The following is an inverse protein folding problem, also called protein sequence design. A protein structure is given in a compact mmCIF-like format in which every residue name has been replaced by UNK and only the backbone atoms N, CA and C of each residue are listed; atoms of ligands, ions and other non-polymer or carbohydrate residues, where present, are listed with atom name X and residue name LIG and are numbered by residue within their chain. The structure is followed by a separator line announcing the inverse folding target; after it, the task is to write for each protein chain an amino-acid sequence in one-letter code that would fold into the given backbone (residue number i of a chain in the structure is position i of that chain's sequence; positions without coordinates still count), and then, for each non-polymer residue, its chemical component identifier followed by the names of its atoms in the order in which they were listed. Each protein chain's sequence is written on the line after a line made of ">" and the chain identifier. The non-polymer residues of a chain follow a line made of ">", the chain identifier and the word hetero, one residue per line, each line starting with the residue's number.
data_IF_203904689374
#
_entry.id   IF_203904689374
#
_cell.length_a   1.000
_cell.length_b   1.000
_cell.length_c   1.000
_cell.angle_alpha   90.00
_cell.angle_beta   90.00
_cell.angle_gamma   90.00
#
_symmetry.space_group_name_H-M   'P 1'
#
loop_
_entity.id
_entity.type
_entity.pdbx_description
1 polymer ?
#
# COMPACT_ATOMS: atom_id res chain seq x y z
N UNK A 1 24.68 14.54 -65.37
CA UNK A 1 24.83 15.87 -64.18
C UNK A 1 24.89 14.95 -63.12
N UNK A 2 25.91 14.91 -62.13
CA UNK A 2 25.46 14.62 -60.68
C UNK A 2 25.48 16.34 -60.22
N UNK A 3 24.42 16.86 -59.55
CA UNK A 3 25.22 17.67 -58.43
C UNK A 3 23.89 17.93 -57.05
N UNK A 4 24.67 17.66 -55.99
CA UNK A 4 23.88 17.51 -54.78
C UNK A 4 22.86 18.29 -53.93
N UNK A 5 22.02 17.51 -53.05
CA UNK A 5 21.21 18.75 -52.16
C UNK A 5 21.44 17.93 -50.66
N UNK A 6 22.50 17.89 -49.93
CA UNK A 6 22.30 17.23 -48.32
C UNK A 6 21.69 18.57 -47.53
N UNK A 7 20.41 17.98 -47.13
CA UNK A 7 19.60 19.00 -46.40
C UNK A 7 18.95 17.99 -45.22
N UNK A 8 20.50 17.73 -44.22
CA UNK A 8 20.08 17.98 -42.85
C UNK A 8 18.02 17.62 -42.38
N UNK A 9 18.25 16.66 -41.79
CA UNK A 9 18.54 16.52 -40.56
C UNK A 9 17.79 17.45 -39.48
N UNK A 10 16.85 17.23 -38.50
CA UNK A 10 15.96 18.04 -37.62
C UNK A 10 14.50 17.75 -38.09
N UNK A 11 13.79 16.78 -36.78
CA UNK A 11 13.61 16.83 -36.02
C UNK A 11 12.59 15.27 -35.54
N UNK A 12 13.70 14.30 -34.89
CA UNK A 12 13.24 13.97 -33.37
C UNK A 12 13.13 14.48 -32.59
N UNK A 13 11.52 14.59 -32.17
CA UNK A 13 10.96 14.96 -30.69
C UNK A 13 10.51 13.33 -30.11
N UNK A 14 11.63 13.43 -29.04
CA UNK A 14 11.00 12.48 -27.58
C UNK A 14 9.56 12.98 -27.60
N UNK A 15 8.51 12.16 -26.98
CA UNK A 15 7.41 13.38 -26.26
C UNK A 15 7.68 12.37 -25.11
N UNK A 16 8.97 13.65 -23.84
CA UNK A 16 8.96 12.70 -22.64
C UNK A 16 7.68 13.38 -21.53
N UNK A 17 6.88 12.08 -21.84
CA UNK A 17 5.87 12.18 -20.71
C UNK A 17 6.58 12.66 -19.49
N UNK A 18 6.87 13.59 -18.75
CA UNK A 18 7.21 14.10 -17.30
C UNK A 18 6.01 13.47 -16.89
N UNK A 19 6.24 12.15 -16.23
CA UNK A 19 5.12 11.60 -14.37
C UNK A 19 5.92 12.57 -13.66
N UNK A 20 5.28 13.48 -13.52
CA UNK A 20 5.68 14.39 -12.45
C UNK A 20 4.90 13.21 -10.95
N UNK A 21 6.26 12.60 -10.98
CA UNK A 21 5.72 11.68 -9.48
C UNK A 21 5.77 13.02 -8.09
N UNK A 22 4.45 13.11 -7.75
CA UNK A 22 4.08 14.49 -6.08
C UNK A 22 5.51 13.23 -5.28
N UNK A 23 6.13 13.89 -5.06
CA UNK A 23 7.02 13.20 -3.67
C UNK A 23 6.01 12.66 -2.72
N UNK A 24 5.72 11.46 -2.45
CA UNK A 24 5.15 11.02 -1.26
C UNK A 24 4.99 11.40 -0.34
N UNK A 25 4.09 11.78 0.28
CA UNK A 25 4.01 12.70 1.74
C UNK A 25 4.30 11.27 2.12
N UNK A 26 5.63 11.24 2.98
CA UNK A 26 5.85 10.22 3.67
C UNK A 26 4.98 10.48 4.80
N UNK A 27 4.15 9.09 5.74
CA UNK A 27 3.38 9.89 6.89
C UNK A 27 4.27 10.09 7.86
N UNK A 28 4.23 11.15 8.78
CA UNK A 28 4.88 11.43 10.38
C UNK A 28 4.68 10.15 11.05
N UNK A 29 5.44 9.44 11.18
CA UNK A 29 5.09 8.45 12.17
C UNK A 29 5.67 7.10 12.09
N UNK A 30 5.66 5.92 12.91
CA UNK A 30 6.44 4.66 12.59
C UNK A 30 5.72 4.11 11.50
N UNK A 31 6.48 3.14 10.86
CA UNK A 31 6.15 2.68 9.29
C UNK A 31 5.10 1.62 10.08
N UNK A 32 3.65 1.18 8.93
CA UNK A 32 3.07 -0.18 9.37
C UNK A 32 3.55 -0.96 9.28
N UNK A 33 3.46 -2.15 10.47
CA UNK A 33 3.65 -3.29 10.11
C UNK A 33 3.34 -3.99 9.32
N UNK A 34 4.01 -4.99 8.56
CA UNK A 34 3.40 -6.07 7.46
C UNK A 34 3.99 -7.46 7.94
N UNK A 35 2.94 -8.60 8.37
CA UNK A 35 3.73 -9.71 8.22
C UNK A 35 2.88 -10.59 7.64
N UNK A 36 4.28 -11.79 6.75
CA UNK A 36 3.63 -12.83 5.78
C UNK A 36 3.79 -13.78 6.38
N UNK A 37 2.62 -14.79 6.08
CA UNK A 37 3.18 -16.60 5.86
C UNK A 37 2.64 -17.47 4.93
N UNK A 38 3.15 -18.04 4.10
CA UNK A 38 2.67 -19.08 3.33
C UNK A 38 3.11 -20.64 3.70
N UNK A 39 1.74 -20.90 4.07
CA UNK A 39 1.55 -22.40 4.24
C UNK A 39 1.73 -23.50 3.55
N UNK A 40 1.77 -24.67 4.49
CA UNK A 40 2.38 -25.91 2.51
C UNK A 40 1.18 -25.67 1.51
N UNK A 41 -0.20 -25.45 1.64
CA UNK A 41 -0.62 -25.50 0.54
C UNK A 41 -0.47 -24.49 -0.36
N UNK A 42 0.05 -23.52 0.40
CA UNK A 42 0.67 -22.22 -0.69
C UNK A 42 -0.52 -21.31 -0.31
N UNK A 43 -1.27 -21.21 -0.05
CA UNK A 43 -2.15 -20.19 0.43
C UNK A 43 -1.17 -19.04 1.16
N UNK A 44 -1.52 -17.76 0.90
CA UNK A 44 -0.59 -16.39 1.32
C UNK A 44 -1.50 -15.63 2.10
N UNK A 45 -0.73 -15.63 3.72
CA UNK A 45 -1.54 -14.75 4.62
C UNK A 45 -0.66 -13.46 4.74
N UNK A 46 -1.62 -13.02 5.17
CA UNK A 46 -0.53 -11.55 6.02
C UNK A 46 -1.68 -10.74 7.28
N UNK A 47 -0.97 -9.85 8.14
CA UNK A 47 -1.26 -9.19 8.82
C UNK A 47 -1.01 -7.56 8.62
N UNK A 48 -1.69 -6.94 8.67
CA UNK A 48 -1.38 -5.48 8.79
C UNK A 48 -1.44 -4.72 9.75
N UNK A 49 -0.68 -4.11 10.65
CA UNK A 49 -0.76 -2.89 11.56
C UNK A 49 -0.70 -1.85 10.90
N UNK A 50 -1.72 -1.20 10.94
CA UNK A 50 -1.73 0.64 11.32
C UNK A 50 -0.86 0.88 11.95
N UNK A 51 0.45 2.55 11.48
CA UNK A 51 1.02 2.70 12.22
C UNK A 51 0.03 3.39 13.35
N UNK A 52 0.49 3.57 14.49
CA UNK A 52 -0.01 4.61 15.60
C UNK A 52 -0.22 5.87 15.57
N UNK A 53 -1.56 6.01 15.20
CA UNK A 53 -2.04 7.62 14.86
C UNK A 53 -1.47 8.26 16.46
N UNK A 54 -0.27 8.69 16.58
CA UNK A 54 -0.24 9.38 17.81
C UNK A 54 -0.25 10.59 17.97
N UNK A 55 -0.67 11.27 16.43
CA UNK A 55 -0.75 12.45 16.15
C UNK A 55 -2.26 12.59 15.42
N UNK A 56 -3.66 12.45 16.23
CA UNK A 56 -4.68 12.36 15.42
C UNK A 56 -4.51 13.93 15.31
N UNK A 57 -4.63 14.55 13.84
CA UNK A 57 -4.27 15.89 12.95
C UNK A 57 -5.07 16.76 13.62
N UNK A 58 -4.32 17.98 13.83
CA UNK A 58 -4.72 18.89 15.13
C UNK A 58 -6.14 19.73 14.74
N UNK A 59 -6.98 19.54 13.42
CA UNK A 59 -8.38 19.78 13.78
C UNK A 59 -9.12 18.85 14.55
N UNK A 60 -9.17 18.18 15.30
CA UNK A 60 -10.20 17.72 16.04
C UNK A 60 -10.13 18.43 17.44
N UNK A 61 -9.52 19.43 17.84
CA UNK A 61 -9.84 20.47 19.08
C UNK A 61 -10.96 21.47 18.39
N UNK A 62 -11.98 20.88 18.43
CA UNK A 62 -13.03 22.04 18.78
C UNK A 62 -14.50 21.43 18.20
N UNK A 63 -15.39 21.48 20.23
CA UNK A 63 -16.55 21.14 20.67
C UNK A 63 -16.99 19.83 21.27
N UNK A 64 -16.96 20.25 22.52
CA UNK A 64 -17.71 19.08 23.45
C UNK A 64 -18.61 18.30 23.68
N UNK A 65 -19.71 18.74 22.34
CA UNK A 65 -21.76 18.64 22.26
C UNK A 65 -21.63 17.56 21.72
N UNK A 66 -21.59 17.34 20.47
CA UNK A 66 -21.50 16.29 19.00
C UNK A 66 -20.84 15.25 19.07
N UNK A 67 -20.11 14.48 20.25
CA UNK A 67 -19.50 13.64 20.34
C UNK A 67 -19.44 12.11 19.61
N UNK A 68 -20.68 11.55 19.63
CA UNK A 68 -21.62 10.59 19.12
C UNK A 68 -21.14 10.79 17.04
N UNK A 69 -21.50 11.62 16.90
CA UNK A 69 -21.33 11.85 15.38
C UNK A 69 -20.42 11.97 14.83
N UNK A 70 -19.44 12.64 15.46
CA UNK A 70 -18.00 12.83 14.97
C UNK A 70 -17.35 11.56 15.34
N UNK A 71 -17.36 11.10 16.58
CA UNK A 71 -16.33 9.92 16.69
C UNK A 71 -16.41 8.40 15.72
N UNK A 72 -17.93 8.40 14.95
CA UNK A 72 -18.09 7.65 13.75
C UNK A 72 -17.39 8.31 12.40
N UNK A 73 -17.42 9.49 12.43
CA UNK A 73 -16.53 10.00 11.21
C UNK A 73 -15.20 10.01 11.36
N UNK A 74 -14.65 9.83 12.67
CA UNK A 74 -13.30 9.36 12.86
C UNK A 74 -13.04 8.07 12.74
N UNK A 75 -13.91 7.17 13.19
CA UNK A 75 -13.81 5.74 12.97
C UNK A 75 -13.42 5.23 11.39
N UNK A 76 -14.28 6.22 10.81
CA UNK A 76 -14.64 6.21 9.39
C UNK A 76 -13.47 6.38 8.53
N UNK A 77 -12.75 7.40 9.39
CA UNK A 77 -11.85 8.26 8.54
C UNK A 77 -10.42 7.46 8.68
N UNK A 78 -10.37 6.53 9.76
CA UNK A 78 -8.90 5.35 10.48
C UNK A 78 -9.17 4.53 9.72
N UNK A 79 -10.17 3.77 9.82
CA UNK A 79 -10.41 2.65 8.33
C UNK A 79 -10.28 2.50 6.88
N UNK A 80 -10.32 4.30 6.80
CA UNK A 80 -9.99 4.64 5.23
C UNK A 80 -8.72 4.74 5.01
N UNK A 81 -7.91 5.59 6.17
CA UNK A 81 -6.36 5.32 6.08
C UNK A 81 -5.48 4.16 6.28
N UNK A 82 -6.32 3.42 6.95
CA UNK A 82 -5.13 1.94 7.19
C UNK A 82 -6.32 1.43 5.75
N UNK A 83 -6.54 1.13 4.98
CA UNK A 83 -7.23 1.06 3.77
C UNK A 83 -6.46 0.99 2.63
N UNK A 84 -6.02 2.55 2.83
CA UNK A 84 -4.93 2.96 1.71
C UNK A 84 -3.36 2.22 2.26
N UNK A 85 -3.02 2.64 3.40
CA UNK A 85 -1.53 2.29 3.76
C UNK A 85 -1.63 0.83 3.36
N UNK A 86 -2.56 -0.04 3.45
CA UNK A 86 -2.81 -1.99 3.05
C UNK A 86 -2.30 -1.63 2.18
N UNK A 87 -3.24 -0.93 0.76
CA UNK A 87 -3.03 -0.85 -0.47
C UNK A 87 -1.41 -0.96 -1.52
N UNK A 88 -1.38 0.33 -0.34
CA UNK A 88 0.31 1.42 -0.84
C UNK A 88 1.80 -0.42 -0.36
N UNK A 89 1.05 -0.66 0.85
CA UNK A 89 1.96 -1.63 1.53
C UNK A 89 2.25 -2.73 0.24
N UNK A 90 1.13 -3.63 -0.09
CA UNK A 90 0.48 -4.70 -0.89
C UNK A 90 1.08 -4.48 -2.00
N UNK A 91 1.35 -3.34 -2.71
CA UNK A 91 1.50 -2.96 -4.11
C UNK A 91 3.43 -2.50 -3.78
N UNK A 92 3.69 -2.03 -2.89
CA UNK A 92 5.00 -2.07 -2.81
C UNK A 92 5.66 -3.71 -2.58
N UNK A 93 5.04 -4.05 -1.80
CA UNK A 93 5.57 -5.32 -1.53
C UNK A 93 5.79 -6.51 -1.98
N UNK A 94 4.99 -6.47 -3.50
CA UNK A 94 3.64 -7.57 -4.45
C UNK A 94 3.61 -8.96 -3.69
N UNK A 95 3.31 -8.75 -2.94
CA UNK A 95 2.67 -9.90 -2.37
C UNK A 95 1.60 -10.85 -2.23
N UNK A 96 0.30 -9.57 -2.67
CA UNK A 96 -0.95 -10.48 -3.28
C UNK A 96 -1.02 -9.48 -4.62
N UNK A 97 -1.47 -10.39 -5.66
CA UNK A 97 -0.65 -9.89 -7.17
C UNK A 97 -2.18 -9.85 -7.74
N UNK A 98 -3.01 -10.42 -7.27
CA UNK A 98 -4.77 -10.95 -7.64
C UNK A 98 -5.76 -10.37 -6.77
N UNK A 99 -5.26 -9.24 -6.27
CA UNK A 99 -6.21 -9.22 -4.86
C UNK A 99 -6.28 -10.09 -3.45
N UNK A 100 -6.95 -9.44 -2.66
CA UNK A 100 -6.89 -10.58 -1.42
C UNK A 100 -8.40 -10.63 -0.70
N UNK A 101 -8.98 -11.95 0.22
CA UNK A 101 -9.93 -11.39 1.11
C UNK A 101 -9.62 -10.92 2.32
N UNK A 102 -10.53 -10.00 3.55
CA UNK A 102 -9.95 -9.69 4.54
C UNK A 102 -10.82 -11.06 5.18
N UNK A 103 -9.93 -11.63 6.10
CA UNK A 103 -10.36 -12.83 7.02
C UNK A 103 -10.93 -11.49 8.74
N UNK A 104 -9.79 -10.81 9.15
CA UNK A 104 -10.65 -10.24 9.95
C UNK A 104 -9.83 -8.36 9.93
N UNK A 105 -10.73 -7.99 10.13
CA UNK A 105 -10.74 -6.05 11.01
C UNK A 105 -10.68 -5.51 12.02
N UNK A 106 -10.10 -4.77 12.37
CA UNK A 106 -10.17 -3.82 13.28
C UNK A 106 -9.78 -2.63 13.17
N UNK A 107 -9.70 -1.46 14.23
CA UNK A 107 -9.12 -0.33 13.38
C UNK A 107 -7.93 0.21 13.57
N UNK A 108 -7.26 -1.25 14.04
CA UNK A 108 -5.37 -1.09 13.70
C UNK A 108 -5.24 -2.12 12.81
N UNK A 109 -5.92 -3.32 12.69
CA UNK A 109 -5.02 -4.64 12.15
C UNK A 109 -6.24 -5.00 10.92
N UNK A 110 -5.55 -5.56 9.79
CA UNK A 110 -6.04 -6.09 8.94
C UNK A 110 -5.44 -7.75 8.88
N UNK A 111 -5.98 -8.61 8.46
CA UNK A 111 -5.82 -10.03 8.50
C UNK A 111 -6.24 -10.72 7.37
N UNK A 112 -5.29 -11.04 6.24
CA UNK A 112 -5.99 -11.39 4.93
C UNK A 112 -5.48 -12.34 4.40
N UNK A 113 -6.04 -12.82 3.29
CA UNK A 113 -5.38 -13.89 2.53
C UNK A 113 -5.72 -13.39 0.98
N UNK A 114 -4.26 -14.02 0.44
CA UNK A 114 -4.41 -13.64 -0.99
C UNK A 114 -5.32 -14.68 -1.90
N UNK A 115 -5.71 -13.85 -3.24
CA UNK A 115 -6.64 -14.62 -3.78
C UNK A 115 -5.96 -15.94 -4.81
N UNK A 116 -4.57 -15.35 -5.05
CA UNK A 116 -3.87 -16.82 -5.34
C UNK A 116 -2.76 -17.33 -4.44
N UNK A 117 -2.65 -18.81 -5.02
CA UNK A 117 -1.38 -19.30 -4.63
C UNK A 117 -0.29 -18.93 -4.34
N UNK A 118 1.31 -18.67 -3.73
CA UNK A 118 2.48 -18.70 -3.44
C UNK A 118 2.86 -19.79 -4.67
N UNK A 119 3.58 -18.82 -5.44
CA UNK A 119 5.16 -19.81 -6.63
C UNK A 119 6.51 -20.35 -5.43
N UNK A 120 7.31 -20.52 -6.26
CA UNK A 120 8.39 -20.93 -5.34
C UNK A 120 9.20 -19.76 -5.20
N UNK A 121 8.98 -18.65 -6.24
CA UNK A 121 9.57 -17.59 -5.89
C UNK A 121 9.11 -16.49 -5.03
N UNK A 122 7.83 -16.59 -4.83
CA UNK A 122 7.08 -16.03 -3.27
C UNK A 122 7.66 -16.13 -1.85
N UNK A 123 7.57 -17.51 -1.73
CA UNK A 123 8.76 -18.56 -0.53
C UNK A 123 9.73 -18.25 -0.47
N UNK A 124 10.91 -17.94 -1.67
CA UNK A 124 11.90 -17.46 -1.62
C UNK A 124 12.09 -15.96 -0.98
N UNK A 125 11.47 -14.98 -1.31
CA UNK A 125 10.94 -13.76 -1.18
C UNK A 125 9.88 -13.26 0.47
N UNK A 126 9.55 -14.12 0.31
CA UNK A 126 8.87 -14.33 2.29
C UNK A 126 8.96 -15.11 2.58
N UNK A 127 10.15 -15.36 3.58
CA UNK A 127 10.43 -16.79 3.88
C UNK A 127 9.64 -16.59 5.57
N UNK A 128 8.67 -17.65 5.76
CA UNK A 128 8.15 -17.57 7.09
C UNK A 128 9.12 -17.82 8.43
N UNK A 129 8.61 -16.19 9.30
CA UNK A 129 8.98 -16.54 10.16
C UNK A 129 8.25 -17.36 11.54
N UNK A 130 9.40 -17.42 12.56
CA UNK A 130 8.54 -18.40 13.84
C UNK A 130 7.93 -18.43 14.89
N UNK A 131 7.82 -16.50 14.36
CA UNK A 131 6.84 -15.87 15.17
C UNK A 131 5.41 -15.37 14.96
N UNK A 132 5.45 -15.97 13.67
CA UNK A 132 3.56 -16.33 12.90
C UNK A 132 2.90 -16.43 14.19
N UNK A 133 1.48 -16.00 14.29
CA UNK A 133 0.84 -15.68 15.08
C UNK A 133 -0.85 -16.15 13.97
N UNK A 134 -1.48 -17.60 14.29
CA UNK A 134 -2.72 -17.53 13.64
C UNK A 134 -4.11 -16.90 14.13
#
# INVERSE_FOLDING_TARGET
>A
MRLFSAVALVLLLPAITACSGMPGTTPDGPAPLFHTNINEEGSKRFTFEAAPLDVLPSRLQEDDSRLSRNSKSLLERREALQDEQLTETLAARNYCRTGYIVLSQTSWKIRGECNETATQADRDAFPNKASWQE
#
